data_IF_055935637769
#
_entry.id   IF_055935637769
#
_cell.length_a   1.000
_cell.length_b   1.000
_cell.length_c   1.000
_cell.angle_alpha   90.00
_cell.angle_beta   90.00
_cell.angle_gamma   90.00
#
_symmetry.space_group_name_H-M   'P 1'
#
loop_
_entity.id
_entity.type
_entity.pdbx_description
1 polymer ?
#
# COMPACT_ATOMS: atom_id res chain seq x y z
N UNK A 1 1.30 -6.94 17.44
CA UNK A 1 2.07 -6.11 16.10
C UNK A 1 1.11 -4.51 16.14
N UNK A 2 1.36 -3.81 16.17
CA UNK A 2 0.15 -2.34 16.11
C UNK A 2 1.67 -2.17 14.52
N UNK A 3 0.18 -1.77 13.92
CA UNK A 3 0.31 -1.20 12.41
C UNK A 3 0.15 0.55 12.11
N UNK A 4 1.46 0.98 12.29
CA UNK A 4 1.12 2.64 11.71
C UNK A 4 0.60 2.91 10.34
N UNK A 5 -0.51 3.78 10.23
CA UNK A 5 -0.80 3.44 8.81
C UNK A 5 -0.93 5.74 8.66
N UNK A 6 -0.36 6.27 7.86
CA UNK A 6 -0.17 7.93 7.87
C UNK A 6 -1.85 8.00 6.91
N UNK A 7 -2.14 9.68 7.47
CA UNK A 7 -3.60 9.58 6.64
C UNK A 7 -3.12 10.95 5.65
N UNK A 8 -4.10 11.25 4.31
CA UNK A 8 -3.73 12.16 3.47
C UNK A 8 -5.09 12.58 3.02
N UNK A 9 -5.52 13.86 2.87
CA UNK A 9 -7.05 14.27 2.26
C UNK A 9 -6.89 14.18 0.94
N UNK A 10 -8.23 14.53 0.17
CA UNK A 10 -8.38 14.30 -1.08
C UNK A 10 -8.08 15.03 -2.36
N UNK A 11 -8.02 14.56 -3.56
CA UNK A 11 -8.41 14.95 -4.80
C UNK A 11 -9.09 13.79 -5.87
N UNK A 12 -9.66 14.38 -6.69
CA UNK A 12 -10.40 13.87 -7.98
C UNK A 12 -9.90 13.16 -8.86
N UNK A 13 -9.73 12.24 -9.51
CA UNK A 13 -9.27 11.89 -10.87
C UNK A 13 -8.92 10.08 -10.37
N UNK A 14 -9.24 9.33 -11.68
CA UNK A 14 -9.54 7.86 -12.17
C UNK A 14 -8.27 7.67 -12.31
N UNK A 15 -7.35 7.00 -11.32
CA UNK A 15 -6.05 6.02 -11.02
C UNK A 15 -6.30 5.33 -9.61
N UNK A 16 -5.51 4.61 -9.78
CA UNK A 16 -6.44 3.49 -8.47
C UNK A 16 -5.22 4.18 -7.24
N UNK A 17 -5.91 5.13 -7.12
CA UNK A 17 -4.99 5.46 -5.18
C UNK A 17 -4.94 4.45 -4.36
N UNK A 18 -4.16 4.25 -3.89
CA UNK A 18 -3.88 3.56 -2.77
C UNK A 18 -4.45 4.04 -1.31
N UNK A 19 -4.78 5.51 -1.70
CA UNK A 19 -5.72 6.42 -0.78
C UNK A 19 -6.84 6.86 -0.74
N UNK A 20 -8.07 6.52 -0.63
CA UNK A 20 -9.62 6.82 -0.96
C UNK A 20 -10.27 7.91 0.15
N UNK A 21 -9.81 7.34 1.06
CA UNK A 21 -10.10 7.59 2.69
C UNK A 21 -9.23 7.53 4.02
N UNK A 22 -9.66 7.49 5.28
CA UNK A 22 -9.00 7.63 5.84
C UNK A 22 -7.92 5.96 6.27
N UNK A 23 -8.07 5.32 5.17
CA UNK A 23 -8.02 4.13 5.18
C UNK A 23 -6.89 4.04 3.78
N UNK A 24 -6.18 3.22 4.10
CA UNK A 24 -5.48 2.94 2.54
C UNK A 24 -5.88 1.67 1.58
N UNK A 25 -6.01 1.64 0.83
CA UNK A 25 -6.32 0.27 -0.16
C UNK A 25 -5.05 -0.90 0.02
N UNK A 26 -4.27 -0.39 0.20
CA UNK A 26 -3.00 -1.31 0.44
C UNK A 26 -3.35 -1.91 1.96
N UNK A 27 -4.11 -1.17 3.11
CA UNK A 27 -4.11 -1.75 4.50
C UNK A 27 -5.05 -2.29 4.16
N UNK A 28 -6.33 -2.25 3.66
CA UNK A 28 -7.86 -3.15 3.23
C UNK A 28 -7.34 -4.60 2.69
N UNK A 29 -6.39 -4.32 1.57
CA UNK A 29 -5.85 -5.69 1.33
C UNK A 29 -5.05 -6.53 2.31
N UNK A 30 -4.33 -6.02 3.08
CA UNK A 30 -3.18 -6.78 4.31
C UNK A 30 -4.55 -6.93 5.30
N UNK A 31 -5.64 -6.65 5.35
CA UNK A 31 -6.23 -7.03 6.58
C UNK A 31 -7.34 -8.11 5.96
N UNK A 32 -7.62 -7.81 4.89
CA UNK A 32 -7.90 -9.52 4.45
C UNK A 32 -7.35 -10.19 4.06
N UNK A 33 -6.40 -10.17 3.57
CA UNK A 33 -5.79 -11.42 3.34
C UNK A 33 -5.37 -11.78 4.81
N UNK A 34 -5.31 -11.11 5.36
CA UNK A 34 -5.19 -11.92 7.17
C UNK A 34 -6.12 -12.12 8.07
N UNK A 35 -7.17 -11.91 6.69
CA UNK A 35 -8.45 -12.19 7.91
C UNK A 35 -8.61 -11.46 9.18
N UNK A 36 -8.52 -9.90 9.39
CA UNK A 36 -8.32 -9.27 10.64
C UNK A 36 -9.55 -8.33 10.38
N UNK A 37 -9.99 -7.85 11.44
CA UNK A 37 -10.75 -6.77 11.37
C UNK A 37 -9.35 -5.48 12.23
N UNK A 38 -9.92 -4.08 11.65
CA UNK A 38 -9.31 -2.89 12.50
C UNK A 38 -9.19 -2.37 13.27
N UNK A 39 -10.09 -3.16 14.61
CA UNK A 39 -9.99 -3.17 15.76
C UNK A 39 -8.63 -3.05 16.52
N UNK A 40 -7.58 -3.23 16.17
CA UNK A 40 -6.22 -3.22 16.91
C UNK A 40 -5.63 -2.06 16.15
N UNK A 41 -5.76 -1.34 14.89
CA UNK A 41 -4.75 -0.50 14.19
C UNK A 41 -5.29 1.14 14.15
N UNK A 42 -4.34 2.01 14.51
CA UNK A 42 -4.19 2.97 15.00
C UNK A 42 -3.76 4.29 13.56
N UNK A 43 -4.99 4.83 13.02
CA UNK A 43 -4.38 5.74 11.86
C UNK A 43 -3.65 6.79 12.17
N UNK A 44 -2.97 7.37 12.12
CA UNK A 44 -2.23 8.50 12.04
C UNK A 44 -2.24 9.52 11.34
N UNK A 45 -2.32 11.03 11.51
CA UNK A 45 -1.99 12.07 10.83
C UNK A 45 -0.65 11.72 9.85
N UNK A 46 -0.86 12.28 8.44
CA UNK A 46 0.21 12.83 7.28
C UNK A 46 1.16 13.28 8.37
N UNK A 47 2.77 13.05 8.41
CA UNK A 47 4.01 14.06 8.95
C UNK A 47 3.86 14.92 8.19
N UNK A 48 3.96 16.30 8.73
CA UNK A 48 3.66 17.83 8.08
C UNK A 48 4.41 17.95 7.03
N UNK A 49 5.37 17.48 6.55
CA UNK A 49 6.27 17.33 5.34
C UNK A 49 5.87 16.26 4.16
N UNK A 50 5.40 15.07 4.02
CA UNK A 50 5.27 14.43 3.38
C UNK A 50 4.10 14.71 2.32
N UNK A 51 4.37 14.56 1.25
CA UNK A 51 3.48 14.12 -0.20
C UNK A 51 2.53 13.15 0.00
N UNK A 52 1.27 13.48 -0.58
CA UNK A 52 0.22 12.74 0.08
C UNK A 52 -0.06 11.86 -1.26
N UNK A 53 -0.04 12.41 -2.74
CA UNK A 53 0.18 11.27 -3.82
C UNK A 53 1.86 11.91 -4.60
N UNK A 54 2.11 10.51 -4.62
CA UNK A 54 3.34 10.70 -5.50
C UNK A 54 3.01 10.11 -6.90
N UNK A 55 2.60 10.71 -7.83
CA UNK A 55 2.09 10.86 -8.52
C UNK A 55 3.37 10.02 -9.81
N UNK A 56 3.70 9.00 -10.33
CA UNK A 56 5.01 9.02 -11.64
C UNK A 56 4.60 8.79 -12.63
N UNK A 57 5.67 9.31 -13.37
CA UNK A 57 5.25 9.15 -15.00
C UNK A 57 6.31 7.93 -15.40
N UNK A 58 6.27 6.99 -15.73
CA UNK A 58 7.25 6.36 -15.77
C UNK A 58 7.24 5.86 -17.20
N UNK A 59 7.09 6.90 -18.12
CA UNK A 59 7.47 7.11 -19.85
C UNK A 59 8.73 6.78 -19.59
N UNK A 60 9.62 7.53 -19.42
CA UNK A 60 10.80 6.93 -20.00
C UNK A 60 11.52 5.78 -19.13
N UNK A 61 11.22 5.07 -17.96
CA UNK A 61 11.46 4.11 -17.26
C UNK A 61 11.23 2.83 -18.09
N UNK A 62 9.77 2.82 -18.77
CA UNK A 62 9.15 1.80 -20.23
C UNK A 62 10.08 2.11 -21.21
N UNK A 63 10.67 3.06 -21.67
CA UNK A 63 11.28 3.24 -22.82
C UNK A 63 12.64 3.05 -22.90
N UNK A 64 13.30 3.11 -21.66
CA UNK A 64 14.80 3.02 -21.55
C UNK A 64 15.11 2.07 -20.79
N UNK A 65 14.15 0.98 -19.89
CA UNK A 65 14.45 -0.13 -19.28
C UNK A 65 13.82 -1.12 -19.65
N UNK A 66 12.78 -1.10 -20.48
CA UNK A 66 11.37 -2.21 -20.66
C UNK A 66 10.93 -2.40 -19.40
N UNK A 67 10.64 -1.35 -18.80
CA UNK A 67 9.89 -1.59 -17.46
C UNK A 67 8.68 -1.91 -17.40
N UNK A 68 8.16 -3.26 -17.28
CA UNK A 68 6.80 -3.86 -17.53
C UNK A 68 6.52 -4.61 -15.84
N UNK A 69 5.57 -3.78 -15.33
CA UNK A 69 5.35 -4.53 -13.61
C UNK A 69 4.37 -5.18 -14.21
N UNK A 70 4.35 -6.74 -13.94
CA UNK A 70 3.75 -7.64 -14.10
C UNK A 70 2.52 -8.17 -12.82
N UNK A 71 2.85 -7.63 -11.79
CA UNK A 71 2.15 -8.35 -10.96
C UNK A 71 1.39 -7.41 -9.99
N UNK A 72 -0.15 -7.72 -10.36
CA UNK A 72 -0.96 -6.63 -9.69
C UNK A 72 -0.56 -6.44 -8.11
N UNK A 73 -1.09 -5.61 -6.98
CA UNK A 73 -1.12 -5.30 -5.85
C UNK A 73 -1.42 -6.71 -5.01
N UNK A 74 -2.99 -7.26 -5.37
CA UNK A 74 -3.61 -8.47 -4.74
C UNK A 74 -3.22 -9.28 -4.67
N UNK A 75 -2.02 -9.99 -5.51
CA UNK A 75 -1.22 -10.76 -5.94
C UNK A 75 0.41 -10.68 -5.44
N UNK A 76 1.00 -9.62 -5.48
CA UNK A 76 2.46 -9.37 -4.68
C UNK A 76 2.08 -9.23 -3.00
N UNK A 77 1.15 -8.55 -2.56
CA UNK A 77 1.38 -8.26 -1.55
C UNK A 77 0.86 -9.48 -0.36
N UNK A 78 0.01 -10.35 -0.34
CA UNK A 78 0.31 -12.23 0.19
C UNK A 78 1.42 -12.45 0.20
N UNK A 79 2.09 -12.79 -0.92
CA UNK A 79 3.32 -13.26 -1.75
C UNK A 79 4.23 -12.51 -0.45
N UNK A 80 4.67 -11.46 -0.12
CA UNK A 80 5.18 -10.78 0.52
C UNK A 80 5.13 -10.73 1.58
N UNK A 81 3.75 -10.95 2.14
CA UNK A 81 3.23 -11.18 3.70
C UNK A 81 3.99 -12.68 4.11
N UNK A 82 3.58 -13.63 3.15
CA UNK A 82 4.21 -15.28 3.46
C UNK A 82 5.93 -15.22 3.58
N UNK A 83 6.79 -14.19 2.48
CA UNK A 83 7.94 -14.49 2.70
C UNK A 83 8.42 -13.47 3.90
N UNK A 84 7.98 -12.40 4.35
CA UNK A 84 7.96 -12.26 5.93
C UNK A 84 7.65 -12.96 6.52
N UNK A 85 6.52 -13.56 6.75
CA UNK A 85 6.20 -14.58 7.82
C UNK A 85 7.25 -16.18 7.99
N UNK A 86 7.94 -16.42 6.70
CA UNK A 86 9.02 -17.17 6.43
C UNK A 86 10.40 -17.04 7.20
N UNK A 87 10.89 -15.59 6.41
CA UNK A 87 12.08 -15.08 7.10
C UNK A 87 12.24 -14.46 8.27
N UNK A 88 11.30 -14.45 8.90
CA UNK A 88 11.57 -13.92 10.29
C UNK A 88 10.68 -15.02 11.25
N UNK A 89 10.32 -16.10 11.07
CA UNK A 89 9.74 -17.25 11.67
C UNK A 89 9.44 -16.54 12.54
N UNK A 90 7.85 -16.14 12.07
CA UNK A 90 6.71 -15.84 13.07
C UNK A 90 5.69 -17.17 12.43
N UNK A 91 5.38 -17.94 13.25
CA UNK A 91 4.62 -18.52 13.61
C UNK A 91 3.42 -18.33 14.46
#
# INVERSE_FOLDING_TARGET
MTFVFARAQRARGNLISCHSGPRSRVSDLILKYLGKVDSRVTYKEAEPFTTRVKHMDFSKARRDLNHDPQMPLEEGIPRTIDWMKKAYAFN
#
